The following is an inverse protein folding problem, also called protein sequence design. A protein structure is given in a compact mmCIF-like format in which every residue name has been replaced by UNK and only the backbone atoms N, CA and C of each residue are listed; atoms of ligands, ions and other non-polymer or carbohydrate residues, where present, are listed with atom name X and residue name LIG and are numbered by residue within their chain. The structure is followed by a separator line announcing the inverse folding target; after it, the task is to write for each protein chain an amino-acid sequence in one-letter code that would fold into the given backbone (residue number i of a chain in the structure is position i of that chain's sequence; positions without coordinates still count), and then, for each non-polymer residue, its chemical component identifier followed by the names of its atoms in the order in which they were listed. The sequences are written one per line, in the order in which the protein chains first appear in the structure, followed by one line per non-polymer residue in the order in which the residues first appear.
data_IF_259379805960
#
_entry.id   IF_259379805960
#
_cell.length_a   1.000
_cell.length_b   1.000
_cell.length_c   1.000
_cell.angle_alpha   90.00
_cell.angle_beta   90.00
_cell.angle_gamma   90.00
#
_symmetry.space_group_name_H-M   'P 1'
#
loop_
_entity.id
_entity.type
_entity.pdbx_description
1 polymer ?
#
# COMPACT_ATOMS: atom_id res chain seq x y z
N UNK A 1 -37.37 16.88 -71.26
CA UNK A 1 -38.81 17.69 -70.55
C UNK A 1 -38.62 17.68 -69.19
N UNK A 2 -38.57 18.75 -68.49
CA UNK A 2 -38.67 19.17 -67.34
C UNK A 2 -39.86 18.36 -66.70
N UNK A 3 -40.01 17.34 -65.86
CA UNK A 3 -41.36 17.17 -64.97
C UNK A 3 -41.70 17.93 -64.26
N UNK A 4 -43.18 18.72 -64.21
CA UNK A 4 -43.82 19.99 -63.78
C UNK A 4 -44.07 19.26 -62.44
N UNK A 5 -44.02 18.14 -62.01
CA UNK A 5 -44.48 17.61 -60.97
C UNK A 5 -42.70 17.07 -59.78
N UNK A 6 -41.88 17.24 -60.39
CA UNK A 6 -40.39 17.23 -59.61
C UNK A 6 -39.54 18.37 -60.12
N UNK A 7 -39.46 18.77 -59.04
CA UNK A 7 -38.38 19.91 -58.92
C UNK A 7 -37.21 19.51 -58.62
N UNK A 8 -36.06 19.00 -59.51
CA UNK A 8 -34.88 18.66 -59.24
C UNK A 8 -33.56 19.23 -58.98
N UNK A 9 -33.99 20.33 -59.10
CA UNK A 9 -33.03 21.54 -58.11
C UNK A 9 -33.51 21.69 -56.75
N UNK A 10 -34.83 22.05 -56.44
CA UNK A 10 -35.51 21.90 -54.82
C UNK A 10 -34.75 20.28 -54.03
N UNK A 11 -35.09 19.35 -54.51
CA UNK A 11 -34.42 17.79 -54.51
C UNK A 11 -33.02 18.05 -54.04
N UNK A 12 -31.97 18.83 -54.70
CA UNK A 12 -30.69 18.66 -55.03
C UNK A 12 -30.47 19.91 -53.34
N UNK A 13 -31.41 20.84 -53.45
CA UNK A 13 -31.10 21.49 -52.60
C UNK A 13 -31.25 21.26 -50.61
N UNK A 14 -32.29 20.02 -51.14
CA UNK A 14 -32.89 19.63 -49.73
C UNK A 14 -31.62 18.31 -49.34
N UNK A 15 -31.48 17.47 -50.39
CA UNK A 15 -30.09 16.77 -49.90
C UNK A 15 -29.06 17.43 -49.30
N UNK A 16 -28.85 18.77 -50.02
CA UNK A 16 -27.35 19.40 -49.70
C UNK A 16 -27.88 19.48 -47.90
N UNK A 17 -29.20 19.90 -47.83
CA UNK A 17 -29.40 20.95 -46.23
C UNK A 17 -29.18 19.90 -45.68
N UNK A 18 -29.85 18.54 -45.91
CA UNK A 18 -29.79 17.35 -44.81
C UNK A 18 -28.51 17.15 -44.56
N UNK A 19 -27.71 16.91 -45.66
CA UNK A 19 -25.96 16.85 -45.55
C UNK A 19 -25.07 17.64 -44.61
N UNK A 20 -25.58 19.23 -44.75
CA UNK A 20 -25.31 20.13 -43.61
C UNK A 20 -25.42 20.06 -42.31
N UNK A 21 -26.92 19.84 -42.19
CA UNK A 21 -27.51 19.42 -40.81
C UNK A 21 -26.63 18.08 -40.49
N UNK A 22 -26.66 17.02 -41.19
CA UNK A 22 -25.78 15.85 -40.18
C UNK A 22 -24.56 16.05 -40.08
N UNK A 23 -23.86 16.49 -40.66
CA UNK A 23 -22.45 17.28 -40.43
C UNK A 23 -22.36 18.38 -38.80
N UNK A 24 -23.08 19.12 -38.61
CA UNK A 24 -23.48 20.02 -37.61
C UNK A 24 -23.61 18.93 -36.74
N UNK A 25 -24.91 17.73 -36.59
CA UNK A 25 -24.87 17.26 -35.57
C UNK A 25 -23.69 16.39 -35.38
N UNK A 26 -23.43 15.49 -35.73
CA UNK A 26 -21.53 15.20 -36.15
C UNK A 26 -20.81 15.66 -35.21
N UNK A 27 -20.61 17.10 -35.69
CA UNK A 27 -19.60 18.13 -35.72
C UNK A 27 -19.95 18.55 -33.47
N UNK A 28 -21.02 18.88 -33.58
CA UNK A 28 -21.86 19.28 -32.49
C UNK A 28 -21.58 18.01 -31.33
N UNK A 29 -22.04 16.83 -31.61
CA UNK A 29 -21.67 15.68 -30.88
C UNK A 29 -19.88 15.42 -30.67
N UNK A 30 -19.42 15.71 -31.39
CA UNK A 30 -17.56 15.68 -31.08
C UNK A 30 -17.41 16.57 -30.54
N UNK A 31 -17.84 17.93 -30.89
CA UNK A 31 -17.28 19.26 -29.31
C UNK A 31 -17.72 18.90 -27.87
N UNK A 32 -18.86 18.05 -27.64
CA UNK A 32 -19.77 17.85 -26.81
C UNK A 32 -19.01 16.38 -26.04
N UNK A 33 -18.64 15.62 -26.70
CA UNK A 33 -18.07 14.58 -26.13
C UNK A 33 -16.51 14.51 -25.89
N UNK A 34 -15.75 15.54 -26.54
CA UNK A 34 -14.20 15.94 -27.11
C UNK A 34 -13.54 14.83 -27.46
N UNK A 35 -14.59 13.99 -28.09
CA UNK A 35 -14.03 12.43 -28.98
C UNK A 35 -14.41 12.76 -30.44
N UNK A 36 -13.33 12.49 -31.38
CA UNK A 36 -13.68 12.54 -32.61
C UNK A 36 -14.18 11.12 -33.32
N UNK A 37 -13.72 9.84 -32.35
CA UNK A 37 -14.90 8.59 -32.66
C UNK A 37 -15.14 8.38 -31.81
N UNK A 38 -16.94 8.40 -31.54
CA UNK A 38 -17.50 8.31 -30.07
C UNK A 38 -18.13 7.03 -30.11
N UNK A 39 -18.42 5.96 -31.11
CA UNK A 39 -19.26 4.56 -31.17
C UNK A 39 -18.10 4.26 -32.83
N UNK A 40 -19.02 3.21 -32.56
CA UNK A 40 -18.36 2.00 -33.36
C UNK A 40 -18.59 2.43 -34.65
N UNK A 41 -19.66 2.99 -34.83
CA UNK A 41 -20.51 3.58 -36.27
C UNK A 41 -19.40 4.67 -36.60
N UNK A 42 -18.95 5.32 -36.26
CA UNK A 42 -18.29 6.17 -36.84
C UNK A 42 -16.93 5.93 -37.25
N UNK A 43 -16.48 4.73 -36.65
CA UNK A 43 -15.03 4.24 -37.27
C UNK A 43 -14.62 2.88 -36.02
N UNK A 44 -15.34 1.74 -36.75
CA UNK A 44 -15.00 0.64 -36.02
C UNK A 44 -13.56 -0.11 -34.79
N UNK A 45 -12.59 0.43 -35.99
CA UNK A 45 -11.07 -0.21 -35.74
C UNK A 45 -10.89 1.24 -34.88
N UNK A 46 -10.89 2.15 -35.05
CA UNK A 46 -10.33 3.60 -33.68
C UNK A 46 -10.96 3.13 -32.41
N UNK A 47 -12.33 3.19 -33.01
CA UNK A 47 -13.05 3.14 -31.32
C UNK A 47 -12.82 1.99 -30.66
N UNK A 48 -12.33 0.53 -30.86
CA UNK A 48 -12.07 -0.89 -30.49
C UNK A 48 -10.43 -0.11 -29.64
N UNK A 49 -9.63 0.31 -30.46
CA UNK A 49 -8.50 0.73 -29.76
C UNK A 49 -8.50 1.84 -29.00
N UNK A 50 -9.55 2.97 -29.01
CA UNK A 50 -9.44 4.31 -28.24
C UNK A 50 -10.41 3.57 -26.84
N UNK A 51 -11.35 2.22 -27.03
CA UNK A 51 -11.94 1.82 -25.70
C UNK A 51 -10.97 0.70 -24.83
N UNK A 52 -10.32 0.07 -25.64
CA UNK A 52 -8.92 -0.45 -24.47
C UNK A 52 -8.16 0.45 -24.44
N UNK A 53 -7.31 1.22 -25.17
CA UNK A 53 -6.74 2.33 -23.80
C UNK A 53 -7.35 3.39 -23.24
N UNK A 54 -8.34 3.57 -23.31
CA UNK A 54 -9.05 4.15 -22.08
C UNK A 54 -9.24 3.03 -21.46
N UNK A 55 -9.52 1.89 -21.28
CA UNK A 55 -9.54 1.42 -20.04
C UNK A 55 -8.38 0.71 -19.64
N UNK A 56 -7.31 0.89 -20.16
CA UNK A 56 -5.96 0.53 -20.05
C UNK A 56 -4.99 1.71 -19.13
N UNK A 57 -5.82 3.19 -19.59
CA UNK A 57 -5.34 4.49 -18.46
C UNK A 57 -5.81 4.09 -17.27
N UNK A 58 -7.47 4.04 -17.51
CA UNK A 58 -8.33 3.86 -16.10
C UNK A 58 -7.42 3.06 -15.26
N UNK A 59 -6.78 1.46 -16.03
CA UNK A 59 -6.01 0.65 -14.96
C UNK A 59 -5.28 0.91 -14.32
N UNK A 60 -4.58 1.47 -15.03
CA UNK A 60 -3.13 2.27 -14.54
C UNK A 60 -3.37 3.28 -13.49
N UNK A 61 -3.75 4.60 -13.65
CA UNK A 61 -4.83 5.34 -12.88
C UNK A 61 -5.12 4.43 -11.48
N UNK A 62 -5.72 3.36 -11.55
CA UNK A 62 -6.32 2.93 -10.34
C UNK A 62 -4.75 2.19 -9.87
N UNK A 63 -3.44 1.15 -10.00
CA UNK A 63 -2.51 0.91 -9.96
C UNK A 63 -1.76 1.71 -9.32
N UNK A 64 -2.07 3.34 -9.71
CA UNK A 64 -0.98 4.28 -8.88
C UNK A 64 -1.04 4.66 -7.71
N UNK A 65 -2.80 4.73 -8.18
CA UNK A 65 -3.90 4.78 -6.46
C UNK A 65 -2.75 3.75 -5.37
N UNK A 66 -3.04 2.52 -6.23
CA UNK A 66 -2.37 1.31 -5.41
C UNK A 66 -0.94 1.42 -4.97
N UNK A 67 -0.54 1.65 -6.09
CA UNK A 67 0.79 2.16 -5.26
C UNK A 67 1.25 3.19 -4.21
N UNK A 68 0.56 4.52 -4.31
CA UNK A 68 0.42 5.40 -3.54
C UNK A 68 0.22 5.06 -1.79
N UNK A 69 -0.50 4.17 -2.14
CA UNK A 69 -1.32 3.76 -0.95
C UNK A 69 -0.25 2.25 0.26
N UNK A 70 0.33 1.83 -0.76
CA UNK A 70 1.66 0.80 -0.53
C UNK A 70 2.60 1.55 -0.21
N UNK A 71 3.01 2.66 -0.88
CA UNK A 71 4.19 3.68 -0.42
C UNK A 71 3.77 4.62 0.97
N UNK A 72 2.59 4.80 1.23
CA UNK A 72 2.36 5.37 2.22
C UNK A 72 2.16 4.12 3.55
N UNK A 73 2.04 3.00 3.33
CA UNK A 73 2.16 1.76 4.46
C UNK A 73 3.30 2.08 4.66
N UNK A 74 4.43 1.24 3.44
CA UNK A 74 6.01 1.07 4.06
C UNK A 74 6.79 2.57 4.37
N UNK A 75 6.20 3.99 4.58
CA UNK A 75 6.63 5.06 5.21
C UNK A 75 6.24 5.07 6.29
N UNK A 76 5.32 4.63 6.68
CA UNK A 76 4.32 4.94 8.39
C UNK A 76 5.96 3.70 8.97
N UNK A 77 5.45 2.43 8.60
CA UNK A 77 6.31 1.34 9.35
C UNK A 77 7.85 2.07 9.45
N UNK A 78 8.63 2.82 8.33
CA UNK A 78 9.64 2.85 7.80
C UNK A 78 9.80 3.99 9.44
N UNK A 79 8.99 4.81 9.29
CA UNK A 79 8.88 5.82 10.45
C UNK A 79 8.92 5.52 12.02
N UNK A 80 8.04 4.33 11.93
CA UNK A 80 8.36 4.00 13.24
C UNK A 80 8.97 2.98 13.58
N UNK A 81 9.55 2.40 12.65
CA UNK A 81 11.01 1.52 13.15
C UNK A 81 12.37 2.30 13.39
N UNK A 82 12.58 3.89 12.40
CA UNK A 82 13.31 4.53 12.86
C UNK A 82 13.21 5.08 14.12
N UNK A 83 12.25 5.51 14.82
CA UNK A 83 11.81 5.92 16.09
C UNK A 83 12.06 4.92 16.99
N UNK A 84 12.01 3.22 16.76
CA UNK A 84 11.98 2.34 17.52
C UNK A 84 13.57 2.30 17.88
N UNK A 85 14.35 2.25 16.93
CA UNK A 85 15.89 2.06 16.92
C UNK A 85 16.33 3.16 17.51
N UNK A 86 15.75 4.60 17.82
CA UNK A 86 16.40 5.18 19.12
C UNK A 86 16.09 5.50 20.18
N UNK A 87 14.54 4.61 20.90
CA UNK A 87 14.43 4.23 22.05
C UNK A 87 15.66 2.82 22.09
N UNK A 88 15.76 2.28 21.04
CA UNK A 88 16.72 0.87 21.16
C UNK A 88 18.47 1.32 21.57
N UNK A 89 18.63 2.64 20.85
CA UNK A 89 19.43 2.75 21.56
C UNK A 89 20.27 3.20 23.08
N UNK A 90 18.55 3.97 23.16
CA UNK A 90 18.87 4.64 24.68
C UNK A 90 18.49 3.41 25.57
N UNK A 91 17.81 2.31 25.60
CA UNK A 91 17.80 1.35 26.50
C UNK A 91 19.11 1.15 26.64
N UNK A 92 19.53 0.50 24.99
CA UNK A 92 21.16 0.36 25.32
C UNK A 92 21.94 1.41 26.22
N UNK A 93 21.86 2.30 26.62
CA UNK A 93 23.00 3.59 27.02
C UNK A 93 22.23 2.99 28.30
N UNK A 94 21.35 2.59 28.57
CA UNK A 94 20.51 2.42 30.25
C UNK A 94 21.33 0.97 30.77
N UNK A 95 21.15 0.21 29.80
CA UNK A 95 21.83 -1.03 30.27
C UNK A 95 23.26 -0.85 30.25
N UNK A 96 24.66 -0.28 29.87
CA UNK A 96 25.73 0.10 29.83
C UNK A 96 26.02 0.84 31.30
N UNK A 97 25.26 1.45 31.54
CA UNK A 97 25.05 2.66 32.54
C UNK A 97 24.73 1.33 33.85
N UNK A 98 23.76 0.58 33.63
CA UNK A 98 23.65 -0.23 35.01
C UNK A 98 24.93 -1.33 35.48
N UNK A 99 25.85 -1.30 34.17
CA UNK A 99 26.46 -2.52 34.59
C UNK A 99 28.09 -1.66 35.38
N UNK A 100 27.81 -0.42 35.59
CA UNK A 100 28.64 0.51 36.60
C UNK A 100 28.26 -0.16 38.12
N UNK A 101 29.35 0.09 39.20
CA UNK A 101 29.61 -0.43 40.35
C UNK A 101 28.69 1.04 40.68
N UNK A 102 27.88 1.04 42.00
CA UNK A 102 27.56 2.06 43.39
C UNK A 102 26.23 2.74 42.53
N UNK A 103 25.89 2.26 41.16
CA UNK A 103 24.70 2.54 40.23
C UNK A 103 23.19 1.78 40.78
N UNK A 104 22.28 2.50 40.95
CA UNK A 104 20.46 1.98 41.46
C UNK A 104 20.18 1.74 40.47
N UNK A 105 20.79 -0.41 40.41
CA UNK A 105 19.81 -0.98 39.11
C UNK A 105 18.18 -0.71 39.18
N UNK A 106 18.02 -0.70 40.41
CA UNK A 106 15.66 -0.25 40.54
C UNK A 106 15.46 0.65 39.45
N UNK A 107 16.33 1.85 39.82
CA UNK A 107 15.84 2.88 39.21
C UNK A 107 16.14 2.91 37.37
N UNK A 108 17.11 2.22 37.63
CA UNK A 108 17.23 1.82 35.98
C UNK A 108 16.66 1.26 35.23
N UNK A 109 16.10 0.46 35.78
CA UNK A 109 15.24 -1.08 35.04
C UNK A 109 13.51 -0.38 35.22
N UNK A 110 13.55 0.76 36.12
CA UNK A 110 12.28 1.13 35.87
C UNK A 110 12.19 2.44 35.07
N UNK A 111 13.24 2.84 34.23
CA UNK A 111 12.99 3.85 33.25
C UNK A 111 13.72 2.66 31.99
N UNK A 112 14.17 1.45 32.24
CA UNK A 112 13.94 0.75 30.89
C UNK A 112 12.03 -0.19 30.47
N UNK A 113 12.02 -0.33 31.87
CA UNK A 113 10.37 -0.42 31.43
C UNK A 113 9.60 0.06 30.75
N UNK A 114 9.62 2.04 31.45
CA UNK A 114 8.87 3.08 30.86
C UNK A 114 9.35 3.05 29.09
N UNK A 115 10.67 2.93 28.38
CA UNK A 115 11.01 2.64 27.32
C UNK A 115 10.41 1.42 26.44
N UNK A 116 10.25 0.38 27.13
CA UNK A 116 9.62 -1.00 26.58
C UNK A 116 8.61 -0.37 26.05
N UNK A 117 7.58 0.23 27.36
CA UNK A 117 6.08 0.21 27.33
C UNK A 117 5.91 1.54 25.96
N UNK A 118 7.10 2.49 25.68
CA UNK A 118 6.92 3.43 24.26
C UNK A 118 7.20 2.62 23.22
N UNK A 119 8.16 1.79 23.19
CA UNK A 119 8.53 1.13 22.04
C UNK A 119 7.33 0.60 21.80
N UNK A 120 6.48 -0.42 22.12
CA UNK A 120 5.43 -0.99 22.30
C UNK A 120 4.14 -0.02 21.55
N UNK A 121 4.06 1.18 22.60
CA UNK A 121 3.23 2.24 21.86
C UNK A 121 3.82 2.38 20.37
N UNK A 122 5.17 2.87 20.12
CA UNK A 122 5.47 3.53 18.88
C UNK A 122 5.14 1.69 17.91
N UNK A 123 5.55 0.60 17.92
CA UNK A 123 4.79 -0.12 17.18
C UNK A 123 2.93 -0.48 17.07
N UNK A 124 2.40 -0.22 18.27
CA UNK A 124 1.18 -0.12 17.80
C UNK A 124 0.34 0.80 17.08
N UNK A 125 1.24 1.99 17.41
CA UNK A 125 0.52 3.28 16.37
C UNK A 125 0.72 3.04 15.14
N UNK A 126 1.94 2.35 14.47
CA UNK A 126 2.39 2.09 13.37
C UNK A 126 1.22 1.73 12.69
N UNK A 127 -0.12 2.12 12.59
CA UNK A 127 -0.78 1.71 11.69
C UNK A 127 -1.61 2.59 10.76
N UNK A 128 -1.36 1.89 9.33
CA UNK A 128 -2.74 2.39 8.16
C UNK A 128 -3.03 1.95 7.49
N UNK A 129 -4.65 2.28 7.46
CA UNK A 129 -5.73 1.76 6.82
C UNK A 129 -5.96 0.38 7.59
N UNK A 130 -5.83 0.41 8.69
CA UNK A 130 -6.12 -0.52 9.50
C UNK A 130 -5.41 -2.30 9.60
N UNK A 131 -4.00 -1.70 8.78
CA UNK A 131 -3.35 -2.61 8.78
C UNK A 131 -1.86 -2.17 9.72
N UNK A 132 -1.27 -3.19 10.12
CA UNK A 132 -0.08 -2.78 10.87
C UNK A 132 1.23 -3.96 10.92
N UNK A 133 2.14 -3.50 10.39
CA UNK A 133 3.37 -4.65 9.57
C UNK A 133 4.19 -4.15 11.07
N UNK A 134 3.96 -3.76 11.63
CA UNK A 134 5.43 -3.30 12.95
C UNK A 134 4.37 -4.55 14.45
N UNK A 135 3.52 -4.65 14.46
CA UNK A 135 2.55 -5.13 15.86
C UNK A 135 2.12 -6.14 14.98
N UNK A 136 1.77 -7.41 14.69
CA UNK A 136 1.27 -8.46 14.45
C UNK A 136 0.37 -9.30 15.25
N UNK A 137 -0.35 -10.43 15.04
CA UNK A 137 -0.64 -11.38 15.67
C UNK A 137 -1.06 -12.57 14.51
N UNK A 138 0.13 -13.46 14.80
CA UNK A 138 0.64 -14.74 13.68
C UNK A 138 -0.50 -15.68 14.32
N UNK A 139 -1.46 -16.06 15.44
CA UNK A 139 -2.14 -16.08 15.82
C UNK A 139 -4.18 -16.15 14.79
N UNK A 140 -3.50 -14.94 14.59
CA UNK A 140 -5.02 -14.80 13.86
C UNK A 140 -5.36 -15.63 12.47
N UNK A 141 -6.84 -16.01 12.59
CA UNK A 141 -7.13 -16.59 11.08
C UNK A 141 -7.10 -15.64 9.92
N UNK A 142 -6.56 -14.24 9.83
CA UNK A 142 -6.87 -13.74 8.86
C UNK A 142 -5.44 -12.81 8.85
N UNK A 143 -4.35 -13.31 9.66
CA UNK A 143 -3.27 -13.29 9.33
C UNK A 143 -2.18 -13.87 8.05
N UNK A 144 -1.38 -12.81 7.37
CA UNK A 144 -0.78 -13.02 6.15
C UNK A 144 0.42 -12.45 6.42
N UNK A 145 1.63 -13.44 6.15
CA UNK A 145 3.03 -13.64 6.23
C UNK A 145 3.89 -12.42 5.45
N UNK A 146 3.01 -12.43 4.44
CA UNK A 146 3.21 -11.72 2.81
C UNK A 146 1.79 -10.50 2.75
N UNK A 147 2.43 -9.69 2.55
CA UNK A 147 1.79 -8.11 2.04
C UNK A 147 1.76 -8.26 0.68
N UNK A 148 1.16 -8.01 -0.28
CA UNK A 148 0.72 -7.52 -1.82
C UNK A 148 0.41 -6.32 -2.05
N UNK A 149 1.70 -5.77 -2.63
CA UNK A 149 1.39 -4.68 -3.01
C UNK A 149 1.10 -4.52 -5.08
N UNK A 150 -0.38 -4.19 -5.50
CA UNK A 150 -0.15 -3.69 -6.97
C UNK A 150 0.92 -2.73 -7.52
N UNK A 151 1.75 -3.43 -8.17
CA UNK A 151 3.13 -3.04 -8.93
C UNK A 151 2.71 -2.71 -10.38
N UNK A 152 2.31 -3.11 -10.96
CA UNK A 152 2.34 -2.87 -12.48
C UNK A 152 0.79 -3.73 -13.13
N UNK A 153 0.44 -2.91 -14.09
CA UNK A 153 -0.70 -3.01 -15.36
C UNK A 153 -0.19 -3.44 -16.32
N UNK A 154 -0.15 -4.68 -17.36
CA UNK A 154 0.17 -4.69 -18.56
C UNK A 154 -0.84 -5.89 -19.20
N UNK A 155 -0.52 -5.14 -20.40
CA UNK A 155 -1.74 -6.36 -21.49
C UNK A 155 -0.75 -6.28 -22.35
N UNK A 156 -1.15 -7.95 -22.85
CA UNK A 156 -0.39 -8.72 -23.76
C UNK A 156 -0.59 -8.60 -25.29
N UNK A 157 0.01 -8.67 -26.05
CA UNK A 157 -0.73 -8.23 -27.90
C UNK A 157 -1.94 -9.18 -28.36
N UNK A 158 -1.99 -10.74 -27.41
CA UNK A 158 -3.45 -10.90 -27.22
C UNK A 158 -4.51 -10.45 -26.70
N UNK A 159 -4.37 -9.14 -25.85
CA UNK A 159 -5.35 -9.04 -24.97
C UNK A 159 -5.18 -9.35 -23.45
N UNK A 160 -4.78 -10.57 -23.20
CA UNK A 160 -4.25 -11.00 -21.64
C UNK A 160 -3.85 -10.01 -21.19
N UNK A 161 -4.58 -9.89 -19.63
CA UNK A 161 -4.20 -8.95 -18.66
C UNK A 161 -2.98 -9.35 -17.73
N UNK A 162 -2.59 -8.97 -17.11
CA UNK A 162 -1.41 -8.87 -16.17
C UNK A 162 -1.02 -8.35 -15.21
N UNK A 163 -1.35 -8.48 -13.75
CA UNK A 163 -1.06 -7.52 -13.06
C UNK A 163 0.39 -8.31 -11.92
N UNK A 164 1.28 -7.16 -12.20
CA UNK A 164 1.80 -7.56 -10.72
C UNK A 164 2.29 -7.10 -9.92
N UNK A 165 2.70 -7.70 -9.08
CA UNK A 165 2.18 -7.37 -7.41
C UNK A 165 3.83 -7.63 -6.98
N UNK A 166 4.62 -6.18 -5.71
CA UNK A 166 5.62 -6.41 -4.84
C UNK A 166 5.07 -7.50 -3.72
N UNK A 167 5.43 -8.40 -3.24
CA UNK A 167 5.20 -8.70 -1.89
C UNK A 167 6.23 -8.69 -0.90
N UNK A 168 6.05 -8.35 -0.23
CA UNK A 168 7.16 -7.45 1.19
C UNK A 168 6.71 -8.81 2.39
N UNK A 169 7.38 -9.09 2.95
CA UNK A 169 7.29 -10.15 3.90
C UNK A 169 7.76 -8.86 5.27
N UNK A 170 5.76 -9.23 5.85
CA UNK A 170 5.94 -8.56 7.39
C UNK A 170 5.94 -9.39 8.10
N UNK A 171 6.34 -10.93 8.04
CA UNK A 171 6.77 -11.72 9.33
C UNK A 171 8.13 -11.32 9.64
N UNK A 172 8.73 -11.04 8.70
CA UNK A 172 10.54 -10.49 8.83
C UNK A 172 10.78 -9.37 9.19
N UNK A 173 9.80 -9.22 9.50
CA UNK A 173 9.61 -6.79 9.60
C UNK A 173 8.88 -6.57 10.65
N UNK A 174 8.04 -7.55 11.43
CA UNK A 174 7.97 -7.07 12.58
C UNK A 174 8.53 -7.04 14.11
N UNK A 175 8.07 -6.39 14.36
CA UNK A 175 8.83 -5.73 15.96
C UNK A 175 8.19 -6.91 17.17
N UNK A 176 6.69 -6.98 17.19
CA UNK A 176 6.36 -7.38 17.95
C UNK A 176 5.16 -8.52 17.37
N UNK A 177 4.62 -9.69 18.36
CA UNK A 177 4.11 -10.66 17.30
C UNK A 177 3.57 -10.90 18.52
N UNK A 178 2.46 -10.76 19.13
CA UNK A 178 0.71 -10.71 19.94
C UNK A 178 0.59 -12.25 20.25
N UNK A 179 1.04 -13.20 19.36
CA UNK A 179 1.27 -14.88 19.39
C UNK A 179 1.91 -14.99 21.05
N UNK A 180 1.36 -16.46 21.23
CA UNK A 180 2.39 -17.08 22.44
C UNK A 180 3.63 -17.60 22.16
N UNK A 181 3.75 -17.54 20.61
CA UNK A 181 4.81 -18.33 20.06
C UNK A 181 5.66 -17.25 19.55
N UNK A 182 5.59 -16.13 20.34
CA UNK A 182 6.54 -14.66 19.98
C UNK A 182 7.76 -14.96 18.85
N UNK A 183 6.97 -13.88 17.68
CA UNK A 183 7.84 -13.90 16.25
C UNK A 183 8.10 -12.26 16.02
N UNK A 184 7.95 -11.45 16.85
CA UNK A 184 8.92 -10.22 16.55
C UNK A 184 10.32 -10.29 16.44
N UNK A 185 11.07 -9.46 16.00
CA UNK A 185 12.12 -9.07 16.39
C UNK A 185 12.89 -8.44 17.77
N UNK A 186 12.00 -8.43 17.84
CA UNK A 186 11.91 -7.68 19.58
C UNK A 186 12.05 -8.49 20.78
N UNK A 187 10.89 -9.68 20.63
CA UNK A 187 10.44 -11.33 21.39
C UNK A 187 11.48 -11.86 21.50
N UNK A 188 12.48 -11.98 20.90
CA UNK A 188 13.31 -13.19 20.47
C UNK A 188 13.15 -14.43 19.86
N UNK A 189 13.69 -15.68 19.72
CA UNK A 189 13.59 -16.32 19.07
C UNK A 189 12.89 -17.64 20.29
N UNK A 190 12.02 -18.29 19.88
CA UNK A 190 11.15 -19.01 20.43
C UNK A 190 11.39 -20.00 21.69
N UNK A 191 10.63 -19.54 22.77
CA UNK A 191 10.69 -20.67 24.26
C UNK A 191 11.02 -19.13 25.44
N UNK A 192 11.40 -17.79 25.39
CA UNK A 192 11.48 -16.84 25.76
C UNK A 192 10.25 -16.11 25.61
N UNK A 193 9.20 -16.04 26.87
CA UNK A 193 8.87 -14.66 27.31
C UNK A 193 7.16 -14.39 27.05
N UNK A 194 6.79 -15.12 27.89
CA UNK A 194 5.59 -14.32 28.47
C UNK A 194 5.51 -12.57 28.41
N UNK A 195 4.72 -12.56 28.17
CA UNK A 195 4.12 -10.59 27.88
C UNK A 195 5.35 -9.87 28.66
N UNK A 196 6.01 -10.68 29.88
CA UNK A 196 6.66 -9.36 30.97
C UNK A 196 7.96 -9.72 31.01
N UNK A 197 8.74 -10.65 29.92
CA UNK A 197 10.31 -11.40 30.25
C UNK A 197 10.99 -11.05 29.34
N UNK A 198 10.67 -10.15 27.88
CA UNK A 198 11.56 -10.16 27.11
C UNK A 198 12.84 -9.40 27.07
N UNK A 199 12.69 -8.12 28.15
CA UNK A 199 13.82 -7.53 28.67
C UNK A 199 13.82 -7.55 30.17
N UNK A 200 12.99 -8.40 31.30
CA UNK A 200 13.21 -8.56 32.15
C UNK A 200 14.89 -8.99 32.62
N UNK A 201 15.83 -7.89 32.95
CA UNK A 201 16.69 -7.99 33.62
C UNK A 201 16.35 -8.11 35.14
N UNK A 202 16.13 -9.58 35.18
CA UNK A 202 15.67 -9.76 36.99
C UNK A 202 16.74 -9.24 37.92
N UNK A 203 16.70 -8.44 38.85
CA UNK A 203 17.41 -8.01 39.80
C UNK A 203 18.30 -8.95 40.05
N UNK A 204 17.59 -10.41 40.18
CA UNK A 204 19.11 -11.52 40.66
C UNK A 204 20.10 -11.81 39.76
N UNK A 205 19.96 -11.73 38.47
CA UNK A 205 20.82 -12.23 37.30
C UNK A 205 22.06 -11.26 37.58
N UNK A 206 22.29 -10.26 38.49
CA UNK A 206 23.39 -9.15 38.26
C UNK A 206 24.41 -9.83 39.53
N UNK A 207 23.55 -10.18 40.71
CA UNK A 207 24.43 -10.80 41.83
C UNK A 207 25.29 -11.61 41.67
N UNK A 208 25.45 -12.86 40.94
CA UNK A 208 25.61 -14.17 40.74
C UNK A 208 26.44 -14.17 39.40
N UNK A 209 27.56 -13.08 38.96
CA UNK A 209 28.57 -13.57 38.38
C UNK A 209 28.52 -14.29 37.57
N UNK A 210 27.64 -14.77 36.92
CA UNK A 210 27.43 -15.95 35.56
C UNK A 210 27.74 -14.61 35.05
N UNK A 211 28.60 -15.84 33.78
CA UNK A 211 29.01 -15.46 32.31
C UNK A 211 27.57 -15.31 31.62
N UNK A 212 27.46 -14.15 30.32
CA UNK A 212 26.10 -13.94 29.66
C UNK A 212 27.26 -15.12 28.44
N UNK A 213 26.51 -15.69 28.53
CA UNK A 213 26.82 -16.52 27.08
C UNK A 213 25.93 -16.12 25.94
#
# INVERSE_FOLDING_TARGET
MSSILTNTSAMTALKALRMTNNSIETTQSRISTGYQVNSASDNAAYWSIATTMRSDNKALSTVQDALGLGASKVDVAYTAMDASKDVLNEIKTKLVAAKQPGVDKSKIQSEISQLQEQLEGISSAATFSGSNWLSINSSSSSYTSTERVISSFSRSSEGNISIASVEIDVAGSALFDDNASARGLLQGTAGYVTSDAAFAYTAGDMDDGGAVT
#
